data_IF_201885653763
#
_entry.id   IF_201885653763
#
_cell.length_a   1.000
_cell.length_b   1.000
_cell.length_c   1.000
_cell.angle_alpha   90.00
_cell.angle_beta   90.00
_cell.angle_gamma   90.00
#
_symmetry.space_group_name_H-M   'P 1'
#
loop_
_entity.id
_entity.type
_entity.pdbx_description
1 polymer ?
#
# COMPACT_ATOMS: atom_id res chain seq x y z
N UNK A 1 23.92 4.80 20.03
CA UNK A 1 24.01 3.72 19.42
C UNK A 1 22.73 3.92 18.24
N UNK A 2 23.39 4.17 17.30
CA UNK A 2 22.24 4.16 15.89
C UNK A 2 21.63 2.67 15.63
N UNK A 3 20.41 2.81 15.68
CA UNK A 3 19.56 2.00 15.51
C UNK A 3 19.41 1.83 14.17
N UNK A 4 20.14 0.68 13.57
CA UNK A 4 19.93 0.14 12.33
C UNK A 4 19.10 -0.36 12.05
N UNK A 5 18.17 0.28 11.15
CA UNK A 5 17.25 -0.51 10.73
C UNK A 5 17.35 -1.42 10.08
N UNK A 6 16.53 -2.69 10.80
CA UNK A 6 17.20 -3.89 10.08
C UNK A 6 16.27 -4.28 8.47
N UNK A 7 16.75 -4.57 7.63
CA UNK A 7 16.65 -4.64 6.46
C UNK A 7 16.62 -6.05 6.27
N UNK A 8 15.50 -6.63 5.59
CA UNK A 8 15.03 -8.17 5.41
C UNK A 8 15.09 -8.20 3.13
N UNK A 9 16.13 -9.05 2.79
CA UNK A 9 16.03 -9.26 1.71
C UNK A 9 15.59 -10.85 1.83
N UNK A 10 14.38 -11.32 0.52
CA UNK A 10 13.83 -12.06 0.85
C UNK A 10 13.58 -12.74 -1.07
N UNK A 11 13.40 -13.96 -1.42
CA UNK A 11 13.42 -14.41 -2.57
C UNK A 11 12.20 -15.35 -2.61
N UNK A 12 10.92 -15.16 -3.48
CA UNK A 12 9.91 -15.97 -3.78
C UNK A 12 9.99 -17.35 -4.54
N UNK A 13 10.03 -18.52 -3.86
CA UNK A 13 10.22 -19.80 -4.16
C UNK A 13 9.12 -20.52 -4.00
N UNK A 14 8.38 -20.73 -4.94
CA UNK A 14 7.08 -21.43 -5.13
C UNK A 14 6.24 -20.27 -5.52
N UNK A 15 5.35 -20.23 -4.03
CA UNK A 15 4.31 -19.56 -4.01
C UNK A 15 4.74 -18.45 -2.46
N UNK A 16 5.96 -19.20 -1.74
CA UNK A 16 5.99 -18.52 -0.38
C UNK A 16 7.37 -17.61 -0.69
N UNK A 17 7.63 -16.88 0.55
CA UNK A 17 8.69 -16.28 0.33
C UNK A 17 9.44 -15.97 1.22
N UNK A 18 11.06 -16.47 1.06
CA UNK A 18 11.85 -17.15 1.80
C UNK A 18 12.68 -15.82 2.26
N UNK A 19 13.62 -15.92 3.24
CA UNK A 19 14.16 -15.17 4.19
C UNK A 19 15.86 -15.67 3.69
N UNK A 20 15.85 -14.60 2.95
CA UNK A 20 17.95 -14.67 2.85
C UNK A 20 18.88 -13.58 3.13
N UNK A 21 17.86 -13.04 4.39
CA UNK A 21 19.19 -11.81 4.93
C UNK A 21 20.34 -12.24 5.55
N UNK A 22 20.11 -13.17 6.33
CA UNK A 22 21.72 -13.57 6.70
C UNK A 22 22.68 -14.21 5.55
N UNK A 23 21.90 -14.60 4.34
CA UNK A 23 22.62 -14.22 3.50
C UNK A 23 23.56 -13.10 2.52
N UNK A 24 22.69 -11.99 3.22
CA UNK A 24 23.26 -10.68 2.49
C UNK A 24 24.48 -10.43 3.10
N UNK A 25 25.77 -9.75 2.15
CA UNK A 25 26.53 -9.38 2.97
C UNK A 25 26.79 -8.04 3.01
N UNK A 26 26.81 -7.77 4.47
CA UNK A 26 26.49 -6.41 4.78
C UNK A 26 27.54 -5.41 4.51
N UNK A 27 28.59 -5.55 4.44
CA UNK A 27 29.74 -4.68 4.12
C UNK A 27 29.71 -4.41 2.28
N UNK A 28 29.03 -5.57 1.65
CA UNK A 28 28.74 -4.70 -0.01
C UNK A 28 27.61 -3.44 0.14
N UNK A 29 26.51 -3.61 1.50
CA UNK A 29 25.31 -3.09 1.43
C UNK A 29 24.25 -3.87 0.43
N UNK A 30 22.73 -2.82 0.33
CA UNK A 30 22.11 -3.30 -1.04
C UNK A 30 21.71 -1.67 -1.40
N UNK A 31 22.29 -1.73 -2.64
CA UNK A 31 21.94 -0.42 -3.06
C UNK A 31 20.63 -0.59 -4.26
N UNK A 32 20.09 0.64 -3.98
CA UNK A 32 18.45 0.64 -4.81
C UNK A 32 18.68 2.39 -5.72
N UNK A 33 18.34 2.10 -6.47
CA UNK A 33 18.18 3.18 -7.85
C UNK A 33 16.46 3.23 -7.98
N UNK A 34 16.19 4.38 -8.35
CA UNK A 34 14.72 4.90 -8.27
C UNK A 34 14.11 6.10 -9.19
N UNK A 35 13.35 6.17 -10.33
CA UNK A 35 13.02 7.35 -10.37
C UNK A 35 13.97 7.82 -11.80
N UNK A 36 13.59 8.99 -11.77
CA UNK A 36 14.42 9.91 -13.13
C UNK A 36 16.13 10.56 -12.32
N UNK A 37 17.14 10.70 -12.66
CA UNK A 37 17.86 11.58 -12.57
C UNK A 37 17.83 13.31 -13.19
N UNK A 38 16.88 13.85 -13.26
CA UNK A 38 16.06 14.97 -13.17
C UNK A 38 14.76 14.88 -13.68
N UNK A 39 14.10 16.17 -13.89
CA UNK A 39 12.44 16.33 -14.34
C UNK A 39 12.29 16.15 -15.60
N UNK A 40 13.91 16.12 -16.30
CA UNK A 40 13.39 16.12 -18.26
C UNK A 40 14.28 14.86 -18.42
N UNK A 41 14.57 14.01 -17.53
CA UNK A 41 14.81 12.33 -17.79
C UNK A 41 13.87 11.23 -18.18
N UNK A 42 13.42 10.79 -18.96
CA UNK A 42 13.00 9.48 -18.86
C UNK A 42 12.80 9.05 -17.60
N UNK A 43 11.80 8.05 -17.42
CA UNK A 43 11.47 7.28 -16.00
C UNK A 43 12.51 6.03 -16.17
N UNK A 44 13.53 5.83 -15.28
CA UNK A 44 14.42 4.01 -15.79
C UNK A 44 13.85 3.34 -14.19
N UNK A 45 13.43 1.65 -14.79
CA UNK A 45 13.13 0.77 -13.75
C UNK A 45 14.45 0.88 -12.62
N UNK A 46 13.27 0.54 -11.64
CA UNK A 46 13.90 0.66 -10.40
C UNK A 46 15.09 -0.60 -10.68
N UNK A 47 16.41 -0.54 -9.93
CA UNK A 47 17.06 -1.74 -9.80
C UNK A 47 17.78 -1.65 -8.18
N UNK A 48 18.37 -2.80 -7.91
CA UNK A 48 18.93 -3.28 -6.74
C UNK A 48 19.91 -4.06 -7.06
N UNK A 49 21.19 -3.68 -6.21
CA UNK A 49 21.84 -4.41 -6.25
C UNK A 49 22.47 -5.14 -4.80
N UNK A 50 22.73 -6.66 -4.53
CA UNK A 50 23.38 -6.81 -3.32
C UNK A 50 24.19 -7.49 -3.64
N UNK A 51 24.69 -8.57 -2.76
CA UNK A 51 26.22 -9.08 -3.04
C UNK A 51 25.52 -10.25 -1.65
N UNK A 52 25.34 -11.84 -1.83
CA UNK A 52 24.95 -12.76 -1.00
C UNK A 52 26.08 -13.92 -0.57
N UNK A 53 26.33 -14.61 0.29
CA UNK A 53 27.53 -15.38 0.16
C UNK A 53 27.01 -16.80 -0.50
N UNK A 54 27.75 -17.37 -1.21
CA UNK A 54 27.76 -18.75 -1.86
C UNK A 54 28.37 -19.54 -2.01
N UNK A 55 28.70 -19.82 -0.84
CA UNK A 55 30.21 -21.40 -0.11
C UNK A 55 29.48 -22.47 -0.38
N UNK A 56 28.29 -22.70 -0.24
CA UNK A 56 27.61 -24.13 -0.44
C UNK A 56 27.41 -23.89 -1.68
N UNK A 57 27.11 -22.94 -2.79
CA UNK A 57 26.51 -22.77 -4.30
C UNK A 57 24.65 -22.79 -4.66
N UNK A 58 24.44 -22.30 -3.21
CA UNK A 58 22.80 -22.74 -2.99
C UNK A 58 22.30 -21.48 -4.21
N UNK A 59 22.94 -20.13 -3.97
CA UNK A 59 22.48 -19.26 -5.09
C UNK A 59 23.37 -19.19 -6.66
N UNK A 60 24.19 -20.74 -7.14
CA UNK A 60 24.24 -20.71 -8.37
C UNK A 60 23.56 -21.59 -9.01
N UNK A 61 22.80 -20.59 -10.34
CA UNK A 61 21.97 -20.78 -10.78
C UNK A 61 21.72 -22.42 -11.99
N UNK A 62 21.43 -22.97 -11.85
CA UNK A 62 21.30 -24.43 -11.58
C UNK A 62 21.38 -25.20 -11.57
N UNK A 63 21.81 -25.09 -10.19
CA UNK A 63 22.73 -26.10 -9.23
C UNK A 63 21.74 -27.11 -9.24
N UNK A 64 21.31 -28.00 -8.82
CA UNK A 64 20.37 -29.43 -7.66
C UNK A 64 20.74 -29.66 -7.14
N UNK A 65 22.10 -29.21 -6.45
CA UNK A 65 22.31 -28.78 -5.15
C UNK A 65 21.88 -27.93 -4.22
N UNK A 66 21.20 -26.99 -4.58
CA UNK A 66 20.53 -25.91 -4.00
C UNK A 66 19.41 -26.17 -3.09
N UNK A 67 19.18 -25.53 -2.02
CA UNK A 67 18.37 -25.92 -1.45
C UNK A 67 16.88 -25.21 -2.16
N UNK A 68 16.80 -24.40 -2.91
CA UNK A 68 15.83 -23.91 -3.84
C UNK A 68 15.44 -23.99 -5.04
N UNK A 69 16.07 -25.54 -5.09
CA UNK A 69 15.85 -25.94 -6.82
C UNK A 69 14.55 -26.10 -7.15
N UNK A 70 14.11 -25.93 -8.67
CA UNK A 70 14.78 -25.03 -9.56
C UNK A 70 14.43 -23.70 -9.54
N UNK A 71 14.04 -23.20 -8.29
CA UNK A 71 14.03 -21.85 -8.66
C UNK A 71 14.97 -20.61 -8.81
N UNK A 72 16.45 -21.34 -8.36
CA UNK A 72 17.23 -20.10 -8.95
C UNK A 72 17.88 -19.91 -9.98
N UNK A 73 17.00 -18.61 -11.07
CA UNK A 73 17.62 -18.45 -11.71
C UNK A 73 16.97 -17.23 -12.50
N UNK A 74 16.96 -16.72 -13.46
CA UNK A 74 16.48 -14.86 -14.19
C UNK A 74 15.39 -15.27 -14.01
N UNK A 75 14.86 -13.80 -13.61
CA UNK A 75 13.54 -13.95 -12.67
C UNK A 75 13.24 -14.53 -11.98
N UNK A 76 14.14 -14.81 -10.77
CA UNK A 76 13.54 -14.87 -9.66
C UNK A 76 12.59 -13.84 -8.72
N UNK A 77 11.72 -13.66 -8.56
CA UNK A 77 11.42 -12.85 -7.38
C UNK A 77 12.29 -12.86 -6.44
N UNK A 78 12.38 -11.30 -6.44
CA UNK A 78 13.52 -10.55 -5.27
C UNK A 78 12.61 -9.54 -4.19
N UNK A 79 12.58 -9.10 -2.78
CA UNK A 79 12.24 -7.93 -2.17
C UNK A 79 13.19 -7.61 -1.49
N UNK A 80 13.31 -6.62 -0.88
CA UNK A 80 13.85 -5.86 0.12
C UNK A 80 12.97 -4.91 0.86
N UNK A 81 13.08 -5.28 2.19
CA UNK A 81 12.13 -4.78 3.32
C UNK A 81 12.85 -3.87 4.41
N UNK A 82 12.40 -3.12 4.93
CA UNK A 82 13.00 -2.88 6.05
C UNK A 82 12.12 -3.00 7.32
N UNK A 83 12.88 -3.68 8.28
CA UNK A 83 12.35 -4.45 9.57
C UNK A 83 11.96 -2.64 10.37
N UNK A 84 10.71 -2.08 10.37
CA UNK A 84 10.46 -1.23 11.69
C UNK A 84 10.02 -2.21 13.02
N UNK A 85 10.64 -1.65 14.06
CA UNK A 85 10.10 -2.86 14.94
C UNK A 85 8.85 -2.98 15.12
N UNK A 86 8.20 -3.67 14.55
CA UNK A 86 7.23 -5.02 14.63
C UNK A 86 5.77 -4.62 15.45
N UNK A 87 5.29 -3.69 14.43
CA UNK A 87 3.83 -3.78 14.33
C UNK A 87 3.59 -3.54 13.09
N UNK A 88 2.48 -4.60 13.01
CA UNK A 88 1.53 -4.60 11.76
C UNK A 88 1.45 -3.12 11.60
N UNK A 89 0.14 -2.50 10.50
CA UNK A 89 -0.64 -1.27 9.89
C UNK A 89 -1.71 -1.76 8.70
N UNK A 90 -2.13 -0.95 9.12
CA UNK A 90 -3.02 -0.55 7.55
C UNK A 90 -2.75 -0.30 6.45
N UNK A 91 -2.09 -0.99 5.51
CA UNK A 91 -1.25 0.36 4.53
C UNK A 91 -2.25 0.85 3.63
N UNK A 92 -2.30 2.10 3.14
CA UNK A 92 -3.24 2.99 2.44
C UNK A 92 -2.89 3.36 1.44
N UNK A 93 -3.30 3.13 0.02
CA UNK A 93 -2.40 3.61 -1.16
C UNK A 93 -2.71 4.91 -1.50
N UNK A 94 -3.54 5.86 -0.90
CA UNK A 94 -4.00 6.70 -1.68
C UNK A 94 -5.14 7.05 -2.47
N UNK A 95 -5.83 5.64 -2.95
CA UNK A 95 -6.75 5.80 -3.95
C UNK A 95 -7.89 5.34 -3.42
N UNK A 96 -9.13 5.48 -4.16
CA UNK A 96 -10.63 5.57 -3.54
C UNK A 96 -10.75 4.00 -3.13
N UNK A 97 -11.42 3.59 -2.39
CA UNK A 97 -11.90 1.88 -2.33
C UNK A 97 -10.55 1.15 -1.47
N UNK A 98 -9.16 2.13 -1.02
CA UNK A 98 -8.58 1.33 -0.10
C UNK A 98 -8.80 1.83 1.65
N UNK A 99 -9.62 1.20 2.30
CA UNK A 99 -10.00 1.66 3.74
C UNK A 99 -10.37 0.28 4.16
N UNK A 100 -10.68 0.51 5.83
CA UNK A 100 -10.93 -0.19 6.39
C UNK A 100 -12.49 0.04 6.71
N UNK A 101 -13.57 -1.25 6.82
CA UNK A 101 -14.99 -0.90 7.42
C UNK A 101 -15.57 -1.77 8.46
N UNK A 102 -16.42 -1.31 9.25
CA UNK A 102 -17.37 -2.20 10.02
C UNK A 102 -18.71 -1.74 9.78
N UNK A 103 -19.79 -2.58 9.73
CA UNK A 103 -20.81 -2.45 9.11
C UNK A 103 -21.59 -2.12 10.23
N UNK A 104 -23.05 -1.15 10.11
CA UNK A 104 -23.71 -0.39 10.86
C UNK A 104 -24.02 -1.14 12.46
N UNK A 105 -24.19 -0.44 13.41
CA UNK A 105 -24.64 -1.05 14.96
C UNK A 105 -24.96 -0.14 15.88
N UNK A 106 -25.67 -0.53 16.69
CA UNK A 106 -26.41 0.30 17.09
C UNK A 106 -25.47 0.81 18.57
N UNK A 107 -24.77 -0.07 18.90
CA UNK A 107 -23.54 1.09 19.80
C UNK A 107 -22.94 2.05 18.71
N UNK A 108 -22.95 2.14 17.55
CA UNK A 108 -21.84 3.02 16.45
C UNK A 108 -23.15 4.60 16.00
N UNK A 109 -24.10 4.18 17.13
CA UNK A 109 -25.10 5.33 16.97
C UNK A 109 -25.29 6.37 18.15
N UNK A 110 -23.82 7.18 17.97
CA UNK A 110 -23.98 8.15 18.90
C UNK A 110 -24.51 9.25 18.87
N UNK A 111 -25.23 9.81 20.04
CA UNK A 111 -26.04 10.84 19.37
C UNK A 111 -25.67 11.93 20.56
N UNK A 112 -25.03 11.80 21.69
CA UNK A 112 -24.33 12.43 22.37
C UNK A 112 -22.98 13.36 22.23
N UNK A 113 -21.78 13.41 23.07
CA UNK A 113 -20.71 13.39 23.30
C UNK A 113 -19.80 12.67 22.91
N UNK A 114 -19.09 12.85 21.74
CA UNK A 114 -18.28 11.96 20.88
C UNK A 114 -16.46 12.12 21.47
N UNK A 115 -16.09 10.55 21.48
CA UNK A 115 -14.54 11.21 21.61
C UNK A 115 -13.61 10.16 20.36
N UNK A 116 -13.17 10.41 19.85
CA UNK A 116 -12.15 9.88 18.46
C UNK A 116 -11.07 9.78 18.68
N UNK A 117 -10.19 9.01 18.42
CA UNK A 117 -8.60 8.61 18.29
C UNK A 117 -8.19 8.13 17.28
N UNK A 118 -7.25 8.69 16.77
CA UNK A 118 -6.31 7.97 15.45
C UNK A 118 -4.68 8.02 15.63
N UNK A 119 -4.15 6.90 15.42
CA UNK A 119 -2.76 6.48 15.41
C UNK A 119 -2.22 6.23 13.76
N UNK A 120 -1.59 6.59 13.16
CA UNK A 120 -0.96 6.38 11.61
C UNK A 120 0.48 7.75 11.38
N UNK A 121 1.09 7.22 10.70
CA UNK A 121 1.94 7.68 9.56
C UNK A 121 1.75 7.64 8.35
N UNK A 122 0.80 8.47 7.97
CA UNK A 122 0.40 9.44 7.21
C UNK A 122 1.01 10.71 6.46
N UNK A 123 0.31 11.18 5.18
CA UNK A 123 0.73 12.63 4.63
C UNK A 123 -0.19 13.38 5.51
N UNK A 124 0.13 14.32 6.68
CA UNK A 124 -0.77 14.87 7.53
C UNK A 124 -0.90 16.54 6.46
N UNK A 125 -0.39 16.73 5.36
CA UNK A 125 -0.06 17.86 4.67
C UNK A 125 -0.76 18.17 3.08
N UNK A 126 -1.91 16.72 2.85
CA UNK A 126 -2.26 16.55 1.68
C UNK A 126 -3.14 17.66 1.16
N UNK A 127 -2.53 17.35 -0.04
CA UNK A 127 -3.11 18.89 -0.63
C UNK A 127 -4.22 18.65 -0.93
N UNK A 128 -5.43 18.20 -0.72
CA UNK A 128 -6.50 17.72 -0.94
C UNK A 128 -7.70 17.65 0.49
N UNK A 129 -6.71 17.29 1.77
CA UNK A 129 -6.56 17.51 3.13
C UNK A 129 -6.80 15.61 3.18
N UNK A 130 -7.31 15.25 4.06
CA UNK A 130 -7.46 13.86 4.56
C UNK A 130 -8.37 13.39 5.29
N UNK A 131 -9.77 12.22 4.73
CA UNK A 131 -10.26 11.66 5.92
C UNK A 131 -9.41 10.25 6.82
N UNK A 132 -9.54 11.02 8.36
CA UNK A 132 -9.20 9.41 8.89
C UNK A 132 -10.20 8.41 9.21
N UNK A 133 -11.41 8.98 9.90
CA UNK A 133 -12.51 8.21 9.97
C UNK A 133 -13.50 8.43 10.40
N UNK A 134 -14.73 7.89 9.86
CA UNK A 134 -16.07 8.38 10.05
C UNK A 134 -17.50 7.39 9.90
N UNK A 135 -18.36 7.81 9.98
CA UNK A 135 -19.24 7.42 9.85
C UNK A 135 -20.37 8.21 8.96
N UNK A 136 -20.19 8.20 7.62
CA UNK A 136 -20.50 9.27 6.61
C UNK A 136 -21.16 8.86 5.41
N UNK A 137 -22.40 8.68 5.07
CA UNK A 137 -22.25 8.32 3.66
C UNK A 137 -23.64 9.50 2.95
N UNK A 138 -23.14 9.32 1.46
CA UNK A 138 -23.66 10.96 1.09
C UNK A 138 -25.03 10.31 0.49
N UNK A 139 -24.92 8.82 0.22
CA UNK A 139 -26.38 8.79 -0.39
C UNK A 139 -27.28 7.86 0.71
N UNK A 140 -28.50 9.02 0.58
CA UNK A 140 -29.72 8.76 1.39
C UNK A 140 -29.80 9.05 3.06
N UNK A 141 -28.67 10.29 2.45
CA UNK A 141 -28.35 11.38 3.70
C UNK A 141 -27.82 10.68 4.99
N UNK A 142 -26.97 9.92 5.30
CA UNK A 142 -26.80 9.50 6.19
C UNK A 142 -25.16 9.46 6.67
N UNK A 143 -25.27 11.05 6.73
CA UNK A 143 -23.95 11.99 7.25
C UNK A 143 -24.24 12.00 9.13
N UNK A 144 -23.29 11.11 9.75
CA UNK A 144 -23.62 10.94 10.95
C UNK A 144 -22.11 12.03 11.49
N UNK A 145 -21.25 11.39 11.83
CA UNK A 145 -19.34 12.28 11.85
C UNK A 145 -18.44 12.03 11.31
N UNK A 146 -17.69 12.74 11.12
CA UNK A 146 -16.73 12.66 10.30
C UNK A 146 -15.34 13.24 10.60
N UNK A 147 -14.22 12.98 10.80
CA UNK A 147 -12.92 13.14 11.24
C UNK A 147 -11.83 13.41 10.55
N UNK A 148 -11.52 14.54 10.01
CA UNK A 148 -10.72 14.85 8.89
C UNK A 148 -9.40 15.74 9.01
N UNK A 149 -8.27 15.50 8.19
CA UNK A 149 -7.49 17.22 8.20
C UNK A 149 -7.40 17.84 7.43
N UNK A 150 -7.36 19.16 7.25
CA UNK A 150 -7.06 19.62 6.47
C UNK A 150 -6.05 20.12 5.19
N UNK A 151 -6.45 20.68 4.06
CA UNK A 151 -5.04 20.91 3.09
C UNK A 151 -3.59 22.24 4.12
N UNK A 152 -4.53 22.82 4.63
CA UNK A 152 -4.28 23.47 5.90
C UNK A 152 -3.43 22.99 7.30
N UNK A 153 -3.29 21.66 7.32
CA UNK A 153 -3.31 20.71 8.50
C UNK A 153 -4.49 20.92 9.52
N UNK A 154 -5.21 21.50 9.54
CA UNK A 154 -5.94 21.86 10.79
C UNK A 154 -6.71 20.32 11.11
N UNK A 155 -7.17 20.00 12.40
CA UNK A 155 -7.95 19.05 12.40
C UNK A 155 -9.42 19.37 12.10
N UNK A 156 -10.24 18.30 11.88
CA UNK A 156 -11.85 18.88 11.29
C UNK A 156 -12.30 17.82 12.05
N UNK A 157 -13.77 18.34 13.02
CA UNK A 157 -14.50 17.14 12.84
C UNK A 157 -15.89 18.16 12.04
N UNK A 158 -16.72 17.26 11.47
CA UNK A 158 -18.08 17.34 10.66
C UNK A 158 -18.85 16.33 11.30
N UNK A 159 -20.15 16.86 11.91
CA UNK A 159 -21.37 16.15 12.21
C UNK A 159 -22.85 16.80 11.42
N UNK A 160 -23.47 15.84 11.70
CA UNK A 160 -25.13 16.57 11.31
C UNK A 160 -26.33 16.00 12.38
N UNK A 161 -27.09 16.81 12.91
CA UNK A 161 -28.33 16.65 13.41
C UNK A 161 -28.83 15.10 12.54
N UNK A 162 -29.38 15.20 11.50
CA UNK A 162 -30.55 14.45 11.16
C UNK A 162 -30.01 14.12 9.59
N UNK A 163 -28.65 13.59 9.48
CA UNK A 163 -28.21 13.15 8.47
C UNK A 163 -28.01 14.08 7.11
N UNK A 164 -28.81 14.88 6.80
CA UNK A 164 -28.48 16.03 5.61
C UNK A 164 -27.54 17.20 5.67
N UNK A 165 -27.27 17.44 4.05
CA UNK A 165 -26.22 18.63 4.30
C UNK A 165 -26.69 19.55 4.83
N UNK A 166 -28.12 19.97 4.94
CA UNK A 166 -28.79 21.24 5.47
C UNK A 166 -28.01 21.28 6.87
N UNK A 167 -28.32 20.34 7.94
CA UNK A 167 -27.84 20.07 8.95
C UNK A 167 -25.94 20.06 9.61
N UNK A 168 -25.45 20.09 8.36
CA UNK A 168 -23.77 19.75 8.30
C UNK A 168 -23.17 21.21 9.57
N UNK A 169 -22.56 20.56 10.56
CA UNK A 169 -21.88 21.36 11.41
C UNK A 169 -20.40 21.16 10.95
N UNK A 170 -19.49 21.63 11.35
CA UNK A 170 -18.06 21.72 11.37
C UNK A 170 -17.22 22.33 11.90
N UNK A 171 -16.38 21.80 13.09
CA UNK A 171 -15.21 22.27 13.68
C UNK A 171 -13.73 22.53 13.55
N UNK A 172 -13.06 22.71 13.38
CA UNK A 172 -11.45 23.07 13.48
C UNK A 172 -10.80 23.09 14.64
N UNK A 173 -9.99 23.18 14.52
CA UNK A 173 -8.85 23.57 15.69
C UNK A 173 -8.25 24.79 15.13
N UNK A 174 -8.04 25.61 16.21
CA UNK A 174 -6.89 26.98 16.14
C UNK A 174 -5.88 26.97 15.88
N UNK A 175 -4.99 26.00 16.25
CA UNK A 175 -4.08 25.66 15.47
C UNK A 175 -3.45 24.48 14.46
N UNK A 176 -2.84 24.74 13.21
CA UNK A 176 -2.46 23.26 12.14
C UNK A 176 -1.41 22.41 13.66
N UNK A 177 -1.75 21.07 12.57
CA UNK A 177 -0.73 19.95 13.16
C UNK A 177 0.79 20.26 13.27
N UNK A 178 1.69 19.94 14.70
CA UNK A 178 2.92 20.54 14.41
C UNK A 178 3.84 19.48 13.23
N UNK A 179 2.89 18.36 12.76
CA UNK A 179 3.95 17.70 11.61
C UNK A 179 3.76 18.05 10.15
N UNK A 180 4.33 17.70 9.18
CA UNK A 180 4.69 17.97 7.64
C UNK A 180 5.18 17.32 7.46
N UNK A 181 4.54 16.63 6.23
CA UNK A 181 4.74 15.61 5.20
C UNK A 181 4.35 14.20 6.28
N UNK A 182 5.01 13.14 5.83
CA UNK A 182 4.94 11.61 5.89
C UNK A 182 5.59 11.27 7.57
N UNK A 183 5.08 11.48 8.34
CA UNK A 183 5.68 11.32 9.90
C UNK A 183 4.38 10.29 10.54
N UNK A 184 5.08 9.51 11.60
CA UNK A 184 4.07 8.85 12.53
C UNK A 184 3.39 10.59 13.66
N UNK A 185 2.35 10.05 14.03
CA UNK A 185 1.50 10.64 14.93
C UNK A 185 0.26 10.04 15.39
N UNK A 186 -0.24 10.59 16.58
CA UNK A 186 -1.20 10.48 17.03
C UNK A 186 -2.65 11.95 17.39
N UNK A 187 -3.66 11.47 16.92
CA UNK A 187 -4.24 13.00 17.01
C UNK A 187 -5.83 12.26 17.62
N UNK A 188 -6.12 13.39 18.53
CA UNK A 188 -7.48 13.10 19.47
C UNK A 188 -8.54 14.54 18.90
N UNK A 189 -10.28 14.20 18.94
CA UNK A 189 -10.97 15.29 18.66
C UNK A 189 -11.58 14.26 19.95
N UNK A 190 -12.64 15.46 21.14
CA UNK A 190 -13.59 15.32 21.61
C UNK A 190 -14.78 16.29 21.32
N UNK A 191 -15.77 15.96 21.06
CA UNK A 191 -16.84 16.73 21.37
C UNK A 191 -17.89 16.63 22.05
N UNK A 192 -17.93 17.69 23.19
CA UNK A 192 -19.25 17.96 24.24
C UNK A 192 -19.89 18.89 23.39
N UNK A 193 -21.25 17.86 23.39
CA UNK A 193 -22.55 18.67 22.79
C UNK A 193 -23.49 19.51 23.29
N UNK A 194 -23.38 19.99 24.77
CA UNK A 194 -23.99 20.12 25.74
C UNK A 194 -22.79 20.88 26.91
N UNK A 195 -21.98 21.78 26.31
CA UNK A 195 -20.91 22.38 27.52
C UNK A 195 -22.00 23.49 27.76
N UNK A 196 -22.86 23.54 28.81
CA UNK A 196 -23.52 24.71 29.83
C UNK A 196 -24.40 25.34 28.59
N UNK A 197 -24.86 24.79 27.94
CA UNK A 197 -25.91 25.23 26.55
C UNK A 197 -25.25 25.81 25.37
N UNK A 198 -24.12 25.35 25.42
CA UNK A 198 -23.06 25.50 24.19
C UNK A 198 -22.77 24.26 23.94
N UNK A 199 -21.57 23.85 22.91
CA UNK A 199 -20.48 23.11 22.30
C UNK A 199 -19.57 23.35 22.23
N UNK A 200 -18.87 22.50 22.64
CA UNK A 200 -17.45 22.91 22.71
C UNK A 200 -16.83 21.14 21.96
N UNK A 201 -15.43 21.65 20.98
CA UNK A 201 -14.84 20.82 20.53
C UNK A 201 -13.08 21.15 20.81
N UNK A 202 -12.78 20.00 21.14
CA UNK A 202 -11.37 20.09 21.74
C UNK A 202 -10.41 19.37 21.30
N UNK A 203 -9.48 19.50 20.67
CA UNK A 203 -8.19 18.91 19.72
C UNK A 203 -7.09 18.52 20.88
N UNK A 204 -6.25 17.33 20.15
CA UNK A 204 -4.86 16.94 20.78
C UNK A 204 -4.11 16.18 19.60
N UNK A 205 -2.95 16.33 20.39
CA UNK A 205 -1.52 15.33 19.18
C UNK A 205 -0.42 14.78 20.55
N UNK A 206 -0.34 13.59 20.20
CA UNK A 206 0.57 13.10 21.05
C UNK A 206 1.48 12.14 19.85
N UNK A 207 2.76 11.59 19.86
CA UNK A 207 3.37 10.62 19.73
C UNK A 207 2.43 9.43 19.24
N UNK A 208 1.87 8.56 19.85
CA UNK A 208 1.21 7.49 19.82
C UNK A 208 0.07 7.78 20.31
N UNK A 209 -1.02 6.94 20.22
CA UNK A 209 -2.39 7.11 21.06
C UNK A 209 -2.51 6.68 22.40
N UNK A 210 -1.22 6.21 23.16
CA UNK A 210 -1.31 5.86 24.58
C UNK A 210 -0.92 7.37 25.21
N UNK A 211 -0.31 8.65 24.87
CA UNK A 211 -0.22 9.67 25.09
C UNK A 211 1.33 9.61 25.13
N UNK A 212 1.88 10.57 26.02
CA UNK A 212 0.81 11.90 26.96
C UNK A 212 0.03 12.37 25.82
N UNK A 213 -1.00 13.56 25.86
CA UNK A 213 -1.51 13.89 24.92
C UNK A 213 -1.43 14.97 25.06
N UNK A 214 -1.27 16.23 24.07
CA UNK A 214 -1.02 17.45 24.57
C UNK A 214 -1.99 18.52 23.77
N UNK A 215 -2.77 19.24 24.02
CA UNK A 215 -3.82 19.99 23.42
C UNK A 215 -3.21 21.23 22.12
N UNK A 216 -4.26 20.61 20.95
CA UNK A 216 -3.39 21.49 19.85
C UNK A 216 -4.61 23.00 19.90
N UNK A 217 -4.01 23.98 20.20
CA UNK A 217 -4.87 25.24 20.34
C UNK A 217 -5.89 24.97 21.13
N UNK A 218 -6.61 25.93 21.30
CA UNK A 218 -7.54 26.06 22.24
C UNK A 218 -9.32 25.54 21.97
N UNK A 219 -9.92 25.47 23.01
CA UNK A 219 -10.98 24.47 22.33
C UNK A 219 -11.70 25.21 21.87
N UNK A 220 -12.83 25.02 20.80
CA UNK A 220 -13.47 25.72 19.81
C UNK A 220 -14.99 25.70 20.41
N UNK A 221 -15.76 26.87 20.98
CA UNK A 221 -17.09 26.83 21.35
C UNK A 221 -18.41 27.40 20.55
N UNK A 222 -19.36 26.79 20.21
CA UNK A 222 -19.49 27.39 18.71
C UNK A 222 -21.65 27.53 20.07
N UNK A 223 -22.27 28.75 20.00
CA UNK A 223 -23.84 28.25 20.56
C UNK A 223 -24.71 27.31 20.26
N UNK A 224 -25.48 27.47 21.25
CA UNK A 224 -26.23 26.22 21.18
C UNK A 224 -25.96 25.00 21.38
N UNK A 225 -27.06 24.15 22.56
CA UNK A 225 -26.61 22.63 22.26
C UNK A 225 -26.90 22.21 20.60
N UNK A 226 -25.76 20.79 20.75
CA UNK A 226 -26.29 20.23 19.10
C UNK A 226 -26.12 18.78 19.90
N UNK A 227 -26.89 17.98 18.38
CA UNK A 227 -26.24 16.36 18.82
C UNK A 227 -25.72 15.57 17.43
N UNK A 228 -25.58 14.57 17.27
CA UNK A 228 -25.34 13.67 15.85
C UNK A 228 -25.95 12.70 15.54
N UNK A 229 -26.18 12.59 14.29
CA UNK A 229 -26.75 11.62 13.86
C UNK A 229 -26.57 10.62 13.91
N UNK A 230 -27.92 9.77 14.34
CA UNK A 230 -27.75 8.04 14.56
C UNK A 230 -27.90 7.58 12.79
N UNK A 231 -27.00 7.66 11.86
CA UNK A 231 -27.09 7.10 10.81
C UNK A 231 -26.70 5.57 10.51
N UNK A 232 -27.64 4.88 9.75
CA UNK A 232 -27.40 3.56 9.42
C UNK A 232 -26.06 3.73 8.32
N UNK A 233 -25.27 4.32 8.26
CA UNK A 233 -23.75 4.49 7.58
C UNK A 233 -22.73 3.19 8.17
N UNK A 234 -22.22 2.75 7.25
CA UNK A 234 -21.15 1.49 7.66
C UNK A 234 -20.04 2.88 8.91
N UNK A 235 -19.19 2.27 9.61
CA UNK A 235 -18.03 3.22 9.92
C UNK A 235 -16.58 2.79 9.10
N UNK A 236 -16.02 3.91 8.37
CA UNK A 236 -14.82 3.59 7.82
C UNK A 236 -13.24 4.34 8.38
N UNK A 237 -12.77 3.59 8.23
CA UNK A 237 -11.39 4.01 8.50
C UNK A 237 -10.52 4.30 6.79
N UNK A 238 -9.96 5.94 7.05
CA UNK A 238 -9.47 6.55 5.45
C UNK A 238 -10.56 6.83 4.46
N UNK A 239 -11.87 6.31 5.11
CA UNK A 239 -12.79 7.10 4.32
C UNK A 239 -14.15 7.39 5.09
N UNK A 240 -15.11 8.28 5.19
CA UNK A 240 -16.29 7.83 5.98
C UNK A 240 -17.19 6.85 5.59
N UNK A 241 -17.49 6.13 4.94
CA UNK A 241 -18.18 4.23 5.06
C UNK A 241 -17.39 3.33 4.64
N UNK A 242 -16.32 4.01 3.87
CA UNK A 242 -15.40 2.49 3.75
C UNK A 242 -15.88 2.08 2.22
N UNK A 243 -16.93 2.57 1.55
CA UNK A 243 -17.44 2.78 -0.03
C UNK A 243 -16.63 3.44 -0.97
N UNK A 244 -15.74 4.21 -1.03
CA UNK A 244 -15.17 5.25 -1.50
C UNK A 244 -14.90 6.35 -0.90
N UNK A 245 -14.38 7.78 -2.27
CA UNK A 245 -14.38 9.08 -1.66
C UNK A 245 -16.05 9.43 -1.26
N UNK A 246 -16.27 9.86 0.12
CA UNK A 246 -17.79 10.38 0.46
C UNK A 246 -17.52 11.66 0.14
N UNK A 247 -16.39 12.42 -0.37
CA UNK A 247 -16.00 13.70 0.11
C UNK A 247 -15.01 14.08 -0.30
N UNK A 248 -14.97 14.75 -1.78
CA UNK A 248 -13.79 14.79 -2.74
C UNK A 248 -12.95 14.04 -2.85
N UNK A 249 -11.71 13.99 -3.45
CA UNK A 249 -10.71 13.36 -3.72
C UNK A 249 -9.60 13.30 -2.35
N UNK A 250 -10.65 13.11 -1.06
CA UNK A 250 -9.77 13.02 0.11
C UNK A 250 -9.28 11.28 0.60
N UNK A 251 -8.11 10.98 -0.42
CA UNK A 251 -7.99 9.32 -0.36
C UNK A 251 -6.73 9.28 0.52
N UNK A 252 -6.87 8.87 2.30
CA UNK A 252 -5.82 8.89 3.13
C UNK A 252 -4.65 7.97 2.21
N UNK A 253 -3.70 8.36 2.18
CA UNK A 253 -1.99 7.67 2.07
C UNK A 253 -1.49 7.58 3.02
N UNK A 254 -1.00 6.22 3.65
CA UNK A 254 0.16 5.63 4.61
C UNK A 254 -0.33 4.65 5.41
N UNK A 255 0.11 4.69 6.62
CA UNK A 255 -0.32 3.61 7.64
C UNK A 255 -1.07 3.91 8.82
N UNK A 256 -1.88 3.36 9.10
CA UNK A 256 -3.11 3.67 9.86
C UNK A 256 -2.72 2.23 11.00
N UNK A 257 -2.01 2.47 12.49
CA UNK A 257 -1.94 1.61 13.38
C UNK A 257 -3.17 1.55 14.08
N UNK A 258 -3.87 2.36 14.72
CA UNK A 258 -4.82 2.75 15.67
C UNK A 258 -5.67 3.16 15.50
N UNK A 259 -7.24 3.28 15.69
CA UNK A 259 -8.02 3.97 15.80
C UNK A 259 -9.03 3.72 16.67
N UNK A 260 -9.74 4.54 17.70
CA UNK A 260 -10.22 4.37 18.88
C UNK A 260 -11.67 5.44 18.91
N UNK A 261 -13.17 4.80 18.84
CA UNK A 261 -14.25 5.83 19.32
C UNK A 261 -14.93 5.53 20.23
N UNK A 262 -15.18 6.77 20.81
CA UNK A 262 -15.65 6.24 22.17
C UNK A 262 -17.46 7.23 22.17
N UNK A 263 -17.94 6.48 23.21
CA UNK A 263 -19.44 7.25 23.45
C UNK A 263 -19.79 7.70 24.71
N UNK A 264 -19.21 9.25 24.46
CA UNK A 264 -18.98 10.02 25.88
C UNK A 264 -17.28 10.52 25.34
N UNK A 265 -16.75 11.58 26.32
CA UNK A 265 -15.72 12.08 26.78
C UNK A 265 -15.06 11.02 27.32
N UNK A 266 -14.08 10.62 26.67
CA UNK A 266 -13.20 9.68 27.72
C UNK A 266 -14.29 8.18 27.91
N UNK A 267 -14.86 7.80 27.26
CA UNK A 267 -16.04 7.54 27.74
C UNK A 267 -15.99 5.61 27.44
N UNK A 268 -17.47 5.19 27.00
CA UNK A 268 -17.23 3.75 26.56
C UNK A 268 -16.59 3.64 24.89
N UNK A 269 -15.63 2.71 25.19
CA UNK A 269 -14.73 2.12 23.76
C UNK A 269 -16.38 1.72 22.66
N UNK A 270 -16.26 2.26 21.95
CA UNK A 270 -17.43 1.55 21.07
C UNK A 270 -17.41 1.01 19.44
N UNK A 271 -15.73 1.13 19.11
CA UNK A 271 -15.23 0.93 18.08
C UNK A 271 -13.51 0.69 18.55
N UNK A 272 -12.84 -0.55 17.98
CA UNK A 272 -11.46 -0.03 18.49
C UNK A 272 -10.66 -0.88 17.82
N UNK A 273 -10.16 -0.80 16.30
CA UNK A 273 -9.23 -1.16 15.21
C UNK A 273 -8.20 -1.06 15.48
N UNK A 274 -7.60 -2.26 16.18
CA UNK A 274 -5.86 -2.03 16.64
C UNK A 274 -5.30 -3.15 15.57
N UNK A 275 -5.07 -2.07 14.54
CA UNK A 275 -3.72 -2.49 13.15
C UNK A 275 -2.85 -3.59 13.28
N UNK A 276 -2.37 -3.11 14.41
CA UNK A 276 -0.72 -3.53 14.86
C UNK A 276 -1.28 -4.80 15.71
N UNK A 277 -2.20 -5.43 16.29
CA UNK A 277 -2.23 -6.60 16.88
C UNK A 277 -3.11 -7.67 15.47
N UNK A 278 -2.84 -7.32 14.28
CA UNK A 278 -3.87 -8.25 13.01
C UNK A 278 -2.41 -8.64 12.26
N UNK A 279 -2.30 -9.68 11.90
CA UNK A 279 -1.47 -10.99 11.53
C UNK A 279 -1.50 -10.22 9.85
N UNK A 280 -0.40 -9.59 8.99
CA UNK A 280 -0.56 -9.34 7.67
C UNK A 280 -1.27 -10.27 6.61
N UNK A 281 -1.84 -9.46 6.08
CA UNK A 281 -2.30 -10.27 4.81
C UNK A 281 -3.97 -10.39 5.16
N UNK A 282 -4.59 -10.11 6.46
CA UNK A 282 -5.54 -10.40 7.42
C UNK A 282 -6.75 -9.35 6.11
N UNK A 283 -7.84 -10.20 5.84
CA UNK A 283 -9.09 -9.46 5.38
C UNK A 283 -9.95 -9.10 5.84
N UNK A 284 -10.10 -9.64 7.21
CA UNK A 284 -11.07 -9.42 7.93
C UNK A 284 -10.93 -9.85 9.78
N UNK A 285 -11.21 -9.32 10.62
CA UNK A 285 -10.91 -9.25 11.99
C UNK A 285 -12.13 -8.45 13.02
N UNK A 286 -12.13 -8.77 13.90
CA UNK A 286 -12.30 -8.52 15.30
C UNK A 286 -11.84 -7.41 16.10
N UNK A 287 -12.50 -6.32 16.68
CA UNK A 287 -11.57 -5.46 16.97
C UNK A 287 -11.99 -5.59 18.88
N UNK A 288 -11.28 -5.44 19.91
CA UNK A 288 -11.74 -5.28 21.27
C UNK A 288 -13.36 -4.57 21.75
N UNK A 289 -13.25 -3.74 20.70
CA UNK A 289 -15.12 -3.44 20.80
C UNK A 289 -16.15 -4.48 20.33
N UNK A 290 -15.89 -5.54 19.53
CA UNK A 290 -16.44 -6.66 19.24
C UNK A 290 -17.16 -6.75 17.62
N UNK A 291 -16.37 -5.53 17.28
CA UNK A 291 -16.85 -4.90 15.73
C UNK A 291 -16.05 -5.88 14.42
N UNK A 292 -16.65 -6.34 13.93
CA UNK A 292 -15.75 -7.10 12.52
C UNK A 292 -15.53 -5.91 11.78
N UNK A 293 -14.36 -5.85 11.15
CA UNK A 293 -13.56 -5.28 10.05
C UNK A 293 -13.08 -5.64 8.80
N UNK A 294 -13.86 -5.12 8.35
CA UNK A 294 -13.28 -5.40 6.44
C UNK A 294 -12.27 -4.73 6.05
N UNK A 295 -11.39 -5.53 5.11
CA UNK A 295 -9.90 -4.45 4.83
C UNK A 295 -10.53 -4.24 3.23
N UNK A 296 -10.71 -3.27 2.65
CA UNK A 296 -11.20 -2.71 1.00
C UNK A 296 -9.84 -3.40 0.65
N UNK A 297 -10.32 -3.57 -1.10
CA UNK A 297 -9.40 -4.75 -1.79
C UNK A 297 -7.98 -3.39 -2.33
N UNK A 298 -7.73 -2.37 -1.87
CA UNK A 298 -6.81 -1.64 -1.85
C UNK A 298 -6.11 -0.84 -0.70
N UNK A 299 -6.71 -1.84 0.55
CA UNK A 299 -5.84 -1.45 1.66
C UNK A 299 -4.94 -3.24 2.26
N UNK A 300 -4.69 -2.83 2.93
CA UNK A 300 -3.39 -4.28 3.02
C UNK A 300 -2.52 -4.66 4.59
N UNK A 301 -3.06 -5.05 5.59
CA UNK A 301 -2.65 -5.32 6.93
C UNK A 301 -0.92 -5.89 6.03
N UNK A 302 0.03 -4.78 6.74
CA UNK A 302 1.43 -4.84 6.17
C UNK A 302 1.95 -5.22 7.67
N UNK A 303 3.17 -5.50 7.89
CA UNK A 303 4.34 -5.51 8.39
C UNK A 303 5.56 -4.82 8.43
N UNK A 304 5.52 -4.47 7.56
CA UNK A 304 6.79 -4.12 6.84
C UNK A 304 7.00 -3.04 5.79
N UNK A 305 8.00 -2.31 5.51
CA UNK A 305 7.85 -1.48 4.42
C UNK A 305 8.91 -2.47 3.26
N UNK A 306 8.25 -2.08 2.18
CA UNK A 306 9.01 -2.32 1.20
C UNK A 306 9.67 -1.66 0.40
N UNK A 307 11.07 -1.86 0.09
CA UNK A 307 11.60 -0.81 -0.36
C UNK A 307 12.58 -1.27 -1.43
N UNK A 308 12.54 -2.34 -2.02
CA UNK A 308 12.34 -2.88 -3.72
C UNK A 308 11.28 -4.56 -3.75
N UNK A 309 10.91 -3.91 -4.62
CA UNK A 309 9.84 -5.22 -5.17
C UNK A 309 10.95 -5.64 -6.60
N UNK A 310 11.13 -6.83 -7.66
CA UNK A 310 11.67 -7.00 -8.94
C UNK A 310 11.87 -8.75 -8.94
N UNK A 311 12.69 -8.59 -10.01
CA UNK A 311 13.21 -9.93 -10.40
C UNK A 311 14.54 -9.88 -10.92
N UNK A 312 14.86 -10.80 -10.48
CA UNK A 312 16.55 -10.97 -10.68
C UNK A 312 16.60 -11.14 -12.14
N UNK A 313 17.87 -10.06 -12.54
CA UNK A 313 18.50 -10.16 -13.79
C UNK A 313 19.59 -10.81 -14.11
N UNK A 314 20.45 -10.85 -13.25
CA UNK A 314 21.59 -11.76 -12.98
C UNK A 314 21.85 -11.93 -11.62
N UNK A 315 22.88 -13.30 -11.93
CA UNK A 315 23.43 -14.08 -10.97
C UNK A 315 25.08 -13.99 -11.47
N UNK A 316 25.74 -12.80 -10.68
CA UNK A 316 27.64 -13.00 -10.73
C UNK A 316 28.28 -13.69 -10.19
N UNK A 317 28.55 -15.29 -10.40
CA UNK A 317 29.05 -15.96 -9.53
C UNK A 317 30.70 -16.33 -9.42
N UNK A 318 30.88 -15.78 -8.20
CA UNK A 318 32.24 -15.26 -8.13
C UNK A 318 32.96 -16.50 -6.75
N UNK A 319 33.91 -17.53 -7.63
CA UNK A 319 34.36 -18.55 -6.30
C UNK A 319 35.81 -18.17 -6.32
N UNK A 320 36.21 -18.80 -4.83
CA UNK A 320 37.40 -17.88 -4.48
C UNK A 320 38.51 -18.84 -5.44
N UNK A 321 39.77 -17.93 -5.71
CA UNK A 321 40.81 -18.38 -7.09
C UNK A 321 41.31 -19.16 -5.77
N UNK A 322 42.03 -20.45 -6.14
CA UNK A 322 42.86 -21.06 -5.24
C UNK A 322 44.38 -20.44 -5.33
N UNK A 323 44.94 -19.70 -4.37
CA UNK A 323 45.91 -19.06 -4.04
C UNK A 323 47.29 -20.15 -3.78
N UNK A 324 46.91 -21.66 -3.60
CA UNK A 324 48.29 -22.57 -3.91
C UNK A 324 48.03 -22.93 -2.30
N UNK A 325 47.53 -22.28 -1.06
CA UNK A 325 47.52 -22.24 0.36
C UNK A 325 46.33 -23.49 0.20
N UNK A 326 46.60 -24.43 1.06
CA UNK A 326 45.87 -25.71 1.49
C UNK A 326 44.32 -25.45 2.06
N UNK A 327 43.65 -24.14 2.21
CA UNK A 327 42.36 -23.33 2.61
C UNK A 327 41.94 -22.76 2.01
N UNK A 328 41.13 -22.72 1.01
CA UNK A 328 40.02 -21.84 0.35
C UNK A 328 39.72 -20.92 1.30
N UNK A 329 39.93 -19.86 1.67
CA UNK A 329 38.87 -18.78 2.66
C UNK A 329 37.45 -18.77 1.76
N UNK A 330 36.67 -19.83 2.73
CA UNK A 330 35.03 -20.28 1.99
C UNK A 330 34.22 -18.96 2.58
N UNK A 331 34.90 -18.17 3.10
CA UNK A 331 34.33 -16.29 2.55
C UNK A 331 34.42 -15.54 1.34
N UNK A 332 35.16 -16.16 0.90
CA UNK A 332 35.51 -15.51 -0.83
C UNK A 332 34.56 -16.15 -1.56
N UNK A 333 33.82 -17.27 -1.81
CA UNK A 333 32.06 -17.02 -2.56
C UNK A 333 31.57 -16.96 -2.40
N UNK A 334 30.80 -15.56 -3.11
CA UNK A 334 30.11 -14.87 -3.29
C UNK A 334 29.06 -14.93 -4.55
N UNK A 335 28.05 -14.10 -4.77
CA UNK A 335 27.54 -13.97 -5.66
C UNK A 335 26.33 -12.81 -6.04
N UNK A 336 26.87 -11.63 -6.64
CA UNK A 336 26.42 -10.47 -7.01
C UNK A 336 24.87 -10.38 -8.10
N UNK A 337 24.16 -9.78 -6.80
CA UNK A 337 22.95 -10.22 -7.68
C UNK A 337 22.64 -8.76 -7.80
N UNK A 338 21.98 -8.41 -9.45
CA UNK A 338 21.37 -7.66 -9.57
C UNK A 338 19.26 -7.97 -10.33
N UNK A 339 18.86 -6.65 -10.05
CA UNK A 339 17.79 -6.94 -9.97
C UNK A 339 16.61 -5.73 -10.33
N UNK A 340 15.88 -6.18 -11.09
CA UNK A 340 15.20 -4.81 -11.65
C UNK A 340 13.39 -4.82 -11.51
N UNK A 341 13.12 -3.58 -11.40
CA UNK A 341 11.64 -3.72 -10.58
C UNK A 341 10.69 -3.87 -12.15
N UNK A 342 9.60 -3.81 -11.95
CA UNK A 342 8.52 -4.17 -12.22
C UNK A 342 8.33 -2.92 -13.82
N UNK A 343 8.72 -1.91 -13.79
CA UNK A 343 8.33 -1.13 -15.09
C UNK A 343 9.40 -1.22 -15.92
N UNK A 344 10.40 -2.46 -15.82
CA UNK A 344 11.26 -3.44 -17.00
C UNK A 344 10.59 -4.09 -17.63
N UNK A 345 9.83 -3.98 -17.24
CA UNK A 345 8.52 -5.98 -17.84
C UNK A 345 8.00 -4.97 -19.41
N UNK A 346 7.79 -3.20 -18.62
CA UNK A 346 6.91 -2.41 -19.65
C UNK A 346 7.75 -2.38 -20.55
N UNK A 347 9.13 -1.87 -20.20
CA UNK A 347 9.82 -1.46 -21.23
C UNK A 347 10.30 -2.67 -22.17
N UNK A 348 10.24 -3.93 -21.61
CA UNK A 348 10.79 -5.23 -22.67
C UNK A 348 9.58 -5.82 -23.83
N UNK A 349 8.66 -5.02 -23.46
CA UNK A 349 7.14 -5.68 -24.59
C UNK A 349 7.17 -7.07 -24.47
N UNK A 350 6.00 -6.74 -23.80
CA UNK A 350 5.10 -8.00 -24.43
C UNK A 350 5.18 -7.84 -25.82
N UNK A 351 5.16 -9.06 -26.52
CA UNK A 351 5.10 -9.40 -27.99
C UNK A 351 3.38 -8.31 -28.28
N UNK A 352 3.92 -7.03 -29.24
CA UNK A 352 2.76 -6.39 -29.93
C UNK A 352 1.43 -7.55 -29.90
N UNK A 353 0.27 -7.30 -28.99
CA UNK A 353 -0.79 -8.26 -29.02
C UNK A 353 -0.70 -8.12 -30.71
N UNK A 354 -1.08 -9.48 -31.54
CA UNK A 354 -1.49 -9.57 -32.31
C UNK A 354 -2.90 -9.17 -32.56
N UNK A 355 -2.82 -8.85 -33.92
CA UNK A 355 -4.69 -8.31 -34.01
C UNK A 355 -5.82 -8.96 -33.12
N UNK A 356 -6.71 -8.98 -33.15
CA UNK A 356 -8.09 -9.49 -33.00
C UNK A 356 -8.19 -10.67 -33.95
N UNK A 357 -8.22 -10.22 -35.21
CA UNK A 357 -8.27 -11.09 -36.07
C UNK A 357 -7.42 -12.24 -36.23
N UNK A 358 -6.27 -12.04 -35.78
CA UNK A 358 -4.92 -12.88 -35.94
C UNK A 358 -5.72 -13.86 -34.85
N UNK A 359 -5.92 -13.52 -33.37
CA UNK A 359 -5.96 -14.31 -32.45
C UNK A 359 -7.26 -14.98 -32.73
N UNK A 360 -8.17 -14.32 -33.06
CA UNK A 360 -9.32 -14.99 -33.49
C UNK A 360 -9.02 -16.66 -34.46
N UNK A 361 -8.70 -15.97 -35.52
CA UNK A 361 -8.23 -17.10 -36.42
C UNK A 361 -7.51 -18.11 -35.96
N UNK A 362 -6.58 -17.89 -35.21
CA UNK A 362 -5.35 -19.16 -34.67
C UNK A 362 -5.70 -19.92 -33.26
N UNK A 363 -7.32 -19.09 -32.88
CA UNK A 363 -7.91 -20.07 -31.19
C UNK A 363 -7.92 -21.05 -32.09
N UNK A 364 -7.54 -22.39 -30.73
CA UNK A 364 -7.63 -23.77 -30.85
C UNK A 364 -9.05 -24.21 -31.45
N UNK A 365 -10.01 -23.09 -30.94
CA UNK A 365 -11.44 -23.71 -31.38
C UNK A 365 -12.00 -23.62 -32.87
N UNK A 366 -11.39 -22.65 -33.49
CA UNK A 366 -11.53 -22.44 -34.76
C UNK A 366 -10.55 -23.72 -35.86
N UNK A 367 -11.97 -24.40 -36.95
CA UNK A 367 -11.35 -25.41 -37.68
C UNK A 367 -11.91 -24.82 -39.22
N UNK A 368 -11.46 -25.66 -39.99
CA UNK A 368 -11.76 -25.51 -41.37
C UNK A 368 -11.40 -24.23 -42.17
N UNK A 369 -10.07 -23.77 -41.32
CA UNK A 369 -9.05 -22.49 -41.80
C UNK A 369 -8.05 -22.90 -42.80
N UNK A 370 -7.59 -22.92 -43.84
CA UNK A 370 -6.69 -23.58 -44.87
C UNK A 370 -5.50 -22.97 -44.78
N UNK A 371 -6.14 -21.73 -44.87
CA UNK A 371 -4.94 -20.52 -45.05
C UNK A 371 -5.16 -18.99 -44.60
N UNK A 372 -3.98 -18.84 -43.84
CA UNK A 372 -4.38 -17.39 -43.36
C UNK A 372 -2.98 -16.72 -43.44
N UNK A 373 -2.93 -15.40 -44.01
CA UNK A 373 -2.17 -14.11 -44.21
C UNK A 373 -2.44 -13.47 -43.58
N UNK A 374 -1.54 -12.85 -42.29
CA UNK A 374 -2.54 -11.76 -41.30
C UNK A 374 -1.71 -10.50 -41.79
N UNK A 375 -0.52 -10.43 -42.56
CA UNK A 375 0.02 -9.03 -42.86
C UNK A 375 0.58 -8.18 -41.78
N UNK A 376 0.93 -8.99 -40.65
CA UNK A 376 1.73 -8.52 -39.42
C UNK A 376 2.86 -8.72 -39.27
N UNK A 377 3.62 -9.17 -40.46
CA UNK A 377 5.15 -9.16 -40.40
C UNK A 377 5.64 -7.49 -40.68
N UNK A 378 6.96 -7.22 -40.22
CA UNK A 378 7.58 -5.92 -39.80
C UNK A 378 7.45 -5.45 -41.30
N UNK A 379 8.21 -3.80 -41.08
CA UNK A 379 7.63 -3.48 -42.41
C UNK A 379 8.99 -3.47 -43.54
N UNK A 380 10.01 -4.12 -43.03
CA UNK A 380 10.87 -4.33 -44.25
C UNK A 380 10.62 -6.23 -44.60
N UNK A 381 9.84 -6.57 -44.42
CA UNK A 381 9.35 -8.15 -44.53
C UNK A 381 9.06 -8.47 -46.10
N UNK A 382 10.05 -9.29 -46.72
CA UNK A 382 10.11 -9.42 -47.51
C UNK A 382 9.27 -10.82 -48.26
N UNK A 383 8.31 -11.53 -46.67
CA UNK A 383 7.48 -12.45 -47.42
C UNK A 383 6.26 -12.30 -46.33
N UNK A 384 5.02 -12.62 -46.22
CA UNK A 384 4.18 -12.40 -45.02
C UNK A 384 3.94 -14.44 -45.10
N UNK A 385 3.78 -14.20 -43.52
CA UNK A 385 4.08 -15.67 -42.87
C UNK A 385 2.93 -15.93 -42.36
N UNK A 386 2.58 -17.31 -42.38
CA UNK A 386 1.21 -17.89 -42.16
C UNK A 386 1.59 -18.44 -40.61
N UNK A 387 0.39 -17.69 -39.63
CA UNK A 387 0.94 -18.83 -38.52
C UNK A 387 0.27 -20.02 -38.72
N UNK A 388 -0.59 -20.37 -39.61
CA UNK A 388 -1.04 -21.88 -39.59
C UNK A 388 0.04 -22.74 -40.13
N UNK A 389 0.11 -24.12 -39.60
CA UNK A 389 1.00 -24.78 -39.96
C UNK A 389 0.71 -25.44 -41.70
N UNK A 390 1.95 -25.56 -42.19
CA UNK A 390 2.18 -25.90 -43.72
C UNK A 390 1.32 -25.24 -44.97
N UNK A 391 1.37 -23.94 -44.31
CA UNK A 391 0.97 -22.89 -45.09
C UNK A 391 2.01 -22.12 -46.15
N UNK A 392 2.37 -22.52 -46.96
CA UNK A 392 3.45 -21.56 -47.30
C UNK A 392 3.51 -19.60 -47.28
N UNK A 393 4.61 -19.17 -47.14
CA UNK A 393 4.57 -17.72 -47.29
C UNK A 393 4.22 -17.26 -48.22
N UNK A 394 3.51 -15.69 -48.71
CA UNK A 394 3.19 -15.23 -49.28
C UNK A 394 4.53 -13.68 -49.82
N UNK A 395 4.86 -14.31 -50.91
CA UNK A 395 5.95 -13.31 -51.94
C UNK A 395 5.52 -11.95 -51.60
N UNK A 396 6.36 -10.61 -51.06
CA UNK A 396 5.62 -9.44 -51.36
C UNK A 396 6.88 -8.99 -52.54
N UNK A 397 6.65 -8.67 -53.70
CA UNK A 397 6.88 -8.04 -54.53
C UNK A 397 7.27 -9.10 -56.06
N UNK A 398 6.56 -9.34 -56.34
CA UNK A 398 7.09 -9.43 -57.93
C UNK A 398 6.70 -8.64 -58.87
N UNK A 399 8.21 -8.50 -59.86
CA UNK A 399 7.96 -7.82 -60.65
C UNK A 399 7.01 -7.74 -61.84
N UNK A 400 5.58 -6.87 -62.62
CA UNK A 400 5.31 -7.32 -63.21
C UNK A 400 5.77 -6.92 -64.67
#
# INVERSE_FOLDING_TARGET
>A
MTDEIPMKVEIKVGDDWEDITCRALRTAGVRITRGRSNEMSAATPSSAELTLRNHDGAFTPRNPESPWWPHIDRGLPIRVRLDEPTRSALMMSGHPGGSARTPDHSSLDITGDIDIRFEGRIEWGAATGTVLCGKWRLDGDQRSWLFAVTRHRLLELNWTTDGTAATQQRIRSTEPLPWTGYCAGAVRVALDVDDSGDHTATFWVAETMDGPWTQLGDPVTEPGTTSIFAGSSPMGVGSGDGSGPSIGSYSLSGLIYRVEVRDGIDGTVVAAPDFTAVEPGTTSFADSAGRTWTIGARGEIIDRRVRFTGRVDEFEVRWPVSTGRDDPDPGASHVRITAAGPLRRMQQGAPVLESTLFRHITAPTQTGIVAYWPFEDGRDAKQISSPLPGVTPMKIGGTF
#
